data_IF_825807618427
#
_entry.id   IF_825807618427
#
_cell.length_a   1.000
_cell.length_b   1.000
_cell.length_c   1.000
_cell.angle_alpha   90.00
_cell.angle_beta   90.00
_cell.angle_gamma   90.00
#
_symmetry.space_group_name_H-M   'P 1'
#
loop_
_entity.id
_entity.type
_entity.pdbx_description
1 polymer ?
#
# COMPACT_ATOMS: atom_id res chain seq x y z
N UNK A 1 3.47 10.26 -15.47
CA UNK A 1 2.94 11.15 -14.45
C UNK A 1 4.10 12.18 -13.23
N UNK A 2 3.76 12.93 -13.51
CA UNK A 2 4.69 13.68 -12.07
C UNK A 2 3.91 13.92 -10.82
N UNK A 3 4.98 14.40 -9.49
CA UNK A 3 3.65 14.81 -8.36
C UNK A 3 2.68 15.44 -8.38
N UNK A 4 3.07 16.90 -9.10
CA UNK A 4 1.92 17.66 -9.31
C UNK A 4 0.77 17.69 -10.06
N UNK A 5 0.77 17.21 -11.00
CA UNK A 5 -0.09 16.16 -11.75
C UNK A 5 -0.81 14.97 -10.58
N UNK A 6 -0.28 13.73 -10.01
CA UNK A 6 -0.81 13.30 -9.32
C UNK A 6 -1.71 14.04 -7.98
N UNK A 7 -1.22 15.02 -7.61
CA UNK A 7 -1.67 15.38 -6.46
C UNK A 7 -2.90 15.84 -7.17
N UNK A 8 -3.13 16.63 -8.36
CA UNK A 8 -4.18 17.58 -9.10
C UNK A 8 -5.01 16.44 -9.16
N UNK A 9 -4.76 15.36 -10.07
CA UNK A 9 -5.37 13.74 -9.81
C UNK A 9 -6.03 13.64 -9.03
N UNK A 10 -5.71 13.09 -7.74
CA UNK A 10 -6.00 12.71 -6.83
C UNK A 10 -7.02 13.51 -5.89
N UNK A 11 -6.76 15.01 -6.09
CA UNK A 11 -7.77 15.68 -5.47
C UNK A 11 -8.81 15.97 -5.96
N UNK A 12 -9.11 16.02 -7.02
CA UNK A 12 -10.34 15.50 -8.12
C UNK A 12 -11.06 14.37 -7.90
N UNK A 13 -10.61 13.34 -7.21
CA UNK A 13 -11.07 12.19 -7.54
C UNK A 13 -11.82 11.76 -5.76
N UNK A 14 -10.88 12.68 -4.98
CA UNK A 14 -11.16 12.22 -3.00
C UNK A 14 -11.77 12.89 -2.63
N UNK A 15 -12.65 12.65 -1.84
CA UNK A 15 -13.21 13.56 -0.74
C UNK A 15 -12.32 13.71 0.18
N UNK A 16 -12.35 15.44 0.77
CA UNK A 16 -11.53 16.07 1.60
C UNK A 16 -10.70 15.28 2.74
N UNK A 17 -11.30 14.12 3.17
CA UNK A 17 -10.90 13.23 4.20
C UNK A 17 -10.19 12.71 3.31
N UNK A 18 -9.94 11.65 2.93
CA UNK A 18 -9.49 10.71 1.77
C UNK A 18 -8.00 11.25 1.11
N UNK A 19 -8.08 12.67 0.67
CA UNK A 19 -7.43 13.63 0.02
C UNK A 19 -6.20 13.81 1.06
N UNK A 20 -6.79 14.65 2.64
CA UNK A 20 -5.90 14.66 3.44
C UNK A 20 -4.99 13.63 3.94
N UNK A 21 -5.94 12.33 4.29
CA UNK A 21 -4.95 11.13 4.26
C UNK A 21 -3.90 11.16 3.62
N UNK A 22 -4.35 10.80 2.21
CA UNK A 22 -3.76 11.06 1.23
C UNK A 22 -1.91 12.14 1.15
N UNK A 23 -2.37 13.08 1.49
CA UNK A 23 -0.64 13.80 2.01
C UNK A 23 -0.06 13.28 2.75
N UNK A 24 -0.81 13.05 3.71
CA UNK A 24 -0.04 12.62 5.03
C UNK A 24 0.89 11.08 5.21
N UNK A 25 -0.25 10.24 4.41
CA UNK A 25 0.49 8.96 3.46
C UNK A 25 2.17 9.44 3.17
N UNK A 26 1.99 10.26 1.95
CA UNK A 26 3.28 11.08 1.25
C UNK A 26 4.07 11.57 1.83
N UNK A 27 4.01 12.26 3.21
CA UNK A 27 4.87 12.48 4.02
C UNK A 27 5.37 11.86 4.66
N UNK A 28 5.08 10.54 5.20
CA UNK A 28 5.47 9.13 5.81
C UNK A 28 5.96 8.86 5.12
N UNK A 29 6.10 8.33 3.70
CA UNK A 29 6.60 7.50 2.88
C UNK A 29 7.54 8.65 2.14
N UNK A 30 7.59 9.78 2.00
CA UNK A 30 8.96 10.20 2.01
C UNK A 30 10.28 10.21 2.86
N UNK A 31 9.48 10.25 4.38
CA UNK A 31 10.59 10.32 5.51
C UNK A 31 11.10 9.20 4.91
N UNK A 32 10.18 7.64 5.04
CA UNK A 32 10.92 6.02 5.41
C UNK A 32 11.61 6.27 4.22
N UNK A 33 11.44 6.44 3.14
CA UNK A 33 12.26 6.39 1.65
C UNK A 33 13.69 7.26 1.97
N UNK A 34 13.75 8.21 2.78
CA UNK A 34 15.11 9.22 3.39
C UNK A 34 15.99 7.93 3.63
N UNK A 35 15.07 7.60 4.85
CA UNK A 35 15.96 6.90 6.22
C UNK A 35 16.40 5.54 5.86
N UNK A 36 15.80 4.53 4.77
CA UNK A 36 16.49 4.11 3.87
C UNK A 36 16.66 3.64 2.64
N UNK A 37 17.05 4.68 1.87
CA UNK A 37 17.72 5.15 0.57
C UNK A 37 17.05 4.27 -0.64
N UNK A 38 15.65 5.18 -0.74
CA UNK A 38 14.51 4.47 -1.53
C UNK A 38 14.23 5.76 -2.04
N UNK A 39 14.27 5.85 -3.41
CA UNK A 39 13.81 6.95 -4.09
C UNK A 39 12.61 7.70 -3.64
N UNK A 40 13.09 8.70 -2.99
CA UNK A 40 11.68 9.74 -2.66
C UNK A 40 10.57 10.63 -3.39
N UNK A 41 11.15 10.19 -4.84
CA UNK A 41 9.95 10.77 -6.09
C UNK A 41 9.20 9.49 -5.98
N UNK A 42 9.90 8.42 -6.37
CA UNK A 42 9.13 7.23 -6.52
C UNK A 42 8.01 6.78 -5.37
N UNK A 43 8.76 7.15 -3.71
CA UNK A 43 7.74 6.93 -2.73
C UNK A 43 6.60 7.91 -2.63
N UNK A 44 6.72 9.30 -2.95
CA UNK A 44 5.92 10.44 -2.81
C UNK A 44 4.65 10.04 -4.19
N UNK A 45 5.13 9.57 -5.43
CA UNK A 45 4.02 9.13 -6.36
C UNK A 45 3.19 8.19 -5.88
N UNK A 46 3.94 7.33 -5.12
CA UNK A 46 2.80 5.26 -5.04
C UNK A 46 1.98 6.09 -4.17
N UNK A 47 3.07 6.58 -2.56
CA UNK A 47 1.50 7.47 -1.68
C UNK A 47 0.68 8.33 -2.16
N UNK A 48 0.95 8.85 -3.30
CA UNK A 48 -0.19 9.97 -3.79
C UNK A 48 -1.07 9.27 -4.72
N UNK A 49 -0.94 7.81 -5.05
CA UNK A 49 -1.98 7.40 -6.15
C UNK A 49 -2.36 5.88 -5.47
N UNK A 50 -2.18 5.74 -4.00
CA UNK A 50 -2.20 4.43 -3.54
C UNK A 50 -3.74 4.19 -3.00
N UNK A 51 -4.50 4.96 -3.40
CA UNK A 51 -5.60 5.27 -2.47
C UNK A 51 -6.91 5.98 -3.82
N UNK A 52 -6.28 6.11 -5.08
CA UNK A 52 -7.13 6.46 -5.59
C UNK A 52 -8.18 6.23 -6.85
N UNK A 53 -8.51 5.14 -6.26
CA UNK A 53 -9.50 3.87 -6.51
C UNK A 53 -10.46 3.49 -5.47
N UNK A 54 -10.30 4.15 -4.24
CA UNK A 54 -10.70 3.50 -3.15
C UNK A 54 -12.47 4.37 -3.05
N UNK A 55 -12.70 5.11 -3.23
CA UNK A 55 -14.21 5.53 -3.97
C UNK A 55 -14.82 5.79 -5.10
N UNK A 56 -14.26 4.69 -5.57
CA UNK A 56 -15.17 4.23 -7.24
C UNK A 56 -15.93 2.80 -6.49
N UNK A 57 -16.82 2.54 -7.24
CA UNK A 57 -17.95 1.51 -6.60
C UNK A 57 -17.32 -0.04 -6.58
N UNK A 58 -17.73 -0.73 -6.11
CA UNK A 58 -17.29 -2.35 -6.40
C UNK A 58 -17.43 -2.77 -7.29
N UNK A 59 -18.02 -2.26 -8.14
CA UNK A 59 -18.92 -3.21 -9.46
C UNK A 59 -17.82 -2.55 -10.53
N UNK A 60 -17.97 -1.22 -10.29
CA UNK A 60 -16.74 -0.50 -11.24
C UNK A 60 -15.04 -1.35 -11.03
N UNK A 61 -14.56 -1.86 -9.50
CA UNK A 61 -13.53 -2.11 -9.67
C UNK A 61 -13.30 -3.26 -10.29
N UNK A 62 -14.80 -4.29 -10.36
CA UNK A 62 -14.70 -5.88 -10.96
C UNK A 62 -14.92 -5.82 -12.23
N UNK A 63 -15.51 -4.52 -12.81
CA UNK A 63 -15.39 -4.52 -14.36
C UNK A 63 -13.28 -3.93 -14.53
N UNK A 64 -13.14 -2.99 -14.13
CA UNK A 64 -11.47 -2.91 -14.03
C UNK A 64 -10.40 -3.65 -14.23
N UNK A 65 -10.84 -4.53 -13.02
CA UNK A 65 -10.12 -5.67 -12.67
C UNK A 65 -10.14 -7.02 -13.94
N UNK A 66 -11.59 -6.94 -14.77
CA UNK A 66 -12.21 -7.81 -15.92
C UNK A 66 -11.37 -7.67 -17.42
N UNK A 67 -11.53 -6.23 -17.29
CA UNK A 67 -10.79 -5.30 -18.52
C UNK A 67 -9.62 -5.59 -18.10
N UNK A 68 -8.80 -5.85 -17.43
CA UNK A 68 -7.14 -6.03 -17.06
C UNK A 68 -6.84 -7.13 -16.64
N UNK A 69 -6.92 -8.18 -16.86
CA UNK A 69 -6.41 -9.51 -15.88
C UNK A 69 -5.34 -9.73 -15.74
N UNK A 70 -4.46 -9.16 -16.79
CA UNK A 70 -2.72 -9.41 -16.70
C UNK A 70 -2.67 -8.54 -15.46
N UNK A 71 -3.09 -7.75 -14.80
CA UNK A 71 -3.08 -6.31 -14.39
C UNK A 71 -3.33 -6.44 -12.27
N UNK A 72 -4.45 -7.46 -12.58
CA UNK A 72 -5.45 -7.93 -11.29
C UNK A 72 -5.18 -8.40 -10.37
N UNK A 73 -3.83 -9.38 -9.99
CA UNK A 73 -3.35 -10.00 -9.32
C UNK A 73 -4.02 -11.16 -8.28
N UNK A 74 -4.81 -11.83 -8.93
CA UNK A 74 -5.80 -12.72 -8.48
C UNK A 74 -7.37 -12.23 -8.46
N UNK A 75 -7.36 -10.49 -8.36
CA UNK A 75 -8.67 -9.96 -8.87
C UNK A 75 -9.65 -10.06 -8.36
N UNK A 76 -10.77 -10.71 -8.14
CA UNK A 76 -12.43 -10.72 -7.82
C UNK A 76 -11.73 -11.82 -6.30
N UNK A 77 -11.25 -12.65 -6.57
CA UNK A 77 -11.22 -14.01 -5.66
C UNK A 77 -10.50 -13.46 -4.61
N UNK A 78 -9.69 -12.35 -4.70
CA UNK A 78 -9.27 -11.87 -3.10
C UNK A 78 -10.22 -11.00 -2.29
N UNK A 79 -10.06 -10.71 -1.15
CA UNK A 79 -11.04 -9.90 0.00
C UNK A 79 -11.07 -8.94 -0.80
N UNK A 80 -12.41 -8.23 -0.81
CA UNK A 80 -13.06 -6.96 -1.29
C UNK A 80 -11.96 -5.52 -0.64
N UNK A 81 -11.88 -5.66 0.44
CA UNK A 81 -10.97 -4.58 1.02
C UNK A 81 -9.81 -4.23 0.25
N UNK A 82 -8.79 -5.72 -0.56
CA UNK A 82 -7.84 -4.70 -1.03
C UNK A 82 -7.69 -4.59 -3.19
N UNK A 83 -9.17 -4.62 -3.24
CA UNK A 83 -9.48 -4.03 -4.93
C UNK A 83 -8.91 -3.14 -4.71
N UNK A 84 -9.26 -2.02 -3.94
CA UNK A 84 -8.77 -0.62 -4.81
C UNK A 84 -7.24 -0.29 -4.98
N UNK A 85 -6.23 -1.01 -4.09
CA UNK A 85 -4.84 -1.06 -4.18
C UNK A 85 -4.82 -1.47 -6.16
N UNK A 86 -5.40 -2.65 -5.83
CA UNK A 86 -4.79 -3.29 -7.45
C UNK A 86 -5.77 -2.37 -8.51
N UNK A 87 -7.35 -1.64 -8.33
CA UNK A 87 -7.70 -0.84 -9.07
C UNK A 87 -6.60 0.27 -9.23
N UNK A 88 -6.23 0.77 -8.26
CA UNK A 88 -5.04 2.04 -8.61
C UNK A 88 -4.51 1.84 -9.47
N UNK A 89 -3.78 1.01 -9.10
CA UNK A 89 -2.67 0.36 -9.86
C UNK A 89 -2.73 0.12 -11.63
N UNK A 90 -4.10 -0.14 -12.38
CA UNK A 90 -4.52 -0.47 -13.05
C UNK A 90 -5.38 0.67 -13.80
N UNK A 91 -5.65 1.65 -12.96
CA UNK A 91 -5.87 2.88 -13.61
C UNK A 91 -4.38 3.84 -13.80
N UNK A 92 -3.18 3.67 -13.04
CA UNK A 92 -1.97 4.23 -12.76
C UNK A 92 -1.38 3.72 -14.27
N UNK A 93 -1.29 2.80 -14.40
CA UNK A 93 -0.49 2.14 -15.65
C UNK A 93 -1.39 2.74 -16.79
N UNK A 94 -2.79 2.18 -16.71
CA UNK A 94 -3.64 2.19 -18.24
C UNK A 94 -4.12 3.58 -18.65
N UNK A 95 -4.51 4.48 -17.55
CA UNK A 95 -4.93 5.44 -17.46
C UNK A 95 -3.93 7.07 -17.50
N UNK A 96 -2.50 7.28 -16.51
CA UNK A 96 -2.45 8.32 -16.13
C UNK A 96 -0.72 8.17 -16.62
N UNK A 97 -1.01 7.05 -17.13
CA UNK A 97 0.85 6.63 -18.22
C UNK A 97 1.94 6.37 -16.75
N UNK A 98 1.71 5.70 -15.87
CA UNK A 98 2.60 5.13 -14.84
C UNK A 98 3.37 4.37 -15.30
N UNK A 99 4.59 3.79 -15.70
CA UNK A 99 4.81 2.89 -16.20
C UNK A 99 6.10 2.19 -15.19
N UNK A 100 6.22 2.81 -14.31
CA UNK A 100 7.45 2.22 -13.36
C UNK A 100 6.90 1.16 -12.60
N UNK A 101 7.28 0.17 -12.59
CA UNK A 101 6.83 -1.12 -11.83
C UNK A 101 6.89 -1.23 -10.71
N UNK A 102 7.99 -0.53 -10.26
CA UNK A 102 8.40 -0.70 -8.72
C UNK A 102 6.99 0.53 -7.82
N UNK A 103 6.80 1.34 -8.80
CA UNK A 103 5.73 2.36 -8.08
C UNK A 103 4.37 1.61 -8.48
N UNK A 104 3.99 0.76 -9.68
CA UNK A 104 2.73 0.05 -9.68
C UNK A 104 2.62 -1.46 -8.40
N UNK A 105 3.71 -1.92 -8.38
CA UNK A 105 4.06 -2.93 -7.30
C UNK A 105 3.59 -2.24 -5.97
N UNK A 106 3.86 -0.91 -5.04
CA UNK A 106 3.78 -0.28 -4.51
C UNK A 106 2.55 0.14 -3.69
N UNK A 107 1.85 0.67 -5.29
CA UNK A 107 -0.02 1.17 -5.17
C UNK A 107 -0.51 -0.49 -5.01
N UNK A 108 -0.44 -1.05 -5.77
CA UNK A 108 -0.88 -2.62 -5.74
C UNK A 108 -0.77 -3.90 -4.86
N UNK A 109 0.22 -3.30 -3.79
CA UNK A 109 0.26 -4.27 -2.55
C UNK A 109 -0.02 -3.57 -1.22
N UNK A 110 -0.37 -2.26 -1.22
CA UNK A 110 0.15 -1.50 -0.02
C UNK A 110 -0.83 -1.74 1.44
N UNK A 111 -2.08 -2.46 0.89
CA UNK A 111 -2.75 -3.00 1.89
C UNK A 111 -2.85 -4.52 2.28
N UNK A 112 -2.23 -5.73 1.42
CA UNK A 112 -2.23 -7.06 1.84
C UNK A 112 -0.85 -7.45 1.97
N UNK A 113 0.47 -6.30 1.41
CA UNK A 113 1.68 -6.77 0.98
C UNK A 113 1.79 -7.80 0.38
N UNK A 114 2.59 -8.19 -0.17
CA UNK A 114 2.85 -9.69 -1.27
C UNK A 114 4.08 -10.12 -0.88
N UNK A 115 4.80 -11.68 -0.98
CA UNK A 115 6.03 -12.26 -0.80
C UNK A 115 6.83 -11.40 -1.74
N UNK A 116 8.29 -10.99 -1.15
CA UNK A 116 9.26 -10.68 -2.17
C UNK A 116 9.37 -9.08 -2.44
N UNK A 117 8.50 -8.28 -1.27
CA UNK A 117 8.19 -6.75 -0.70
C UNK A 117 9.46 -6.22 -1.43
N UNK A 118 10.26 -5.50 -2.19
CA UNK A 118 10.60 -4.28 -2.28
C UNK A 118 10.63 -3.00 -0.85
N UNK A 119 12.06 -2.69 -0.71
CA UNK A 119 11.67 -1.33 0.06
C UNK A 119 10.85 -0.49 -0.32
N UNK A 120 10.09 -0.37 -1.41
CA UNK A 120 9.70 0.34 -1.49
C UNK A 120 8.32 0.42 -1.55
N UNK A 121 7.91 -1.08 -1.42
CA UNK A 121 6.68 -1.37 -0.99
C UNK A 121 6.37 -1.43 0.14
N UNK A 122 7.44 -1.74 1.19
CA UNK A 122 7.44 -1.66 2.70
C UNK A 122 7.49 -0.36 3.10
N UNK A 123 7.74 1.02 2.55
CA UNK A 123 7.50 2.22 2.60
C UNK A 123 6.59 2.86 2.54
N UNK A 124 5.43 2.07 1.45
CA UNK A 124 4.10 2.61 1.48
C UNK A 124 3.11 1.89 2.14
N UNK A 125 3.26 0.94 2.15
CA UNK A 125 2.52 0.01 3.21
C UNK A 125 2.60 0.61 4.26
N UNK A 126 3.99 0.95 5.03
CA UNK A 126 3.86 1.18 6.38
C UNK A 126 3.86 2.72 6.48
N UNK A 127 4.07 3.79 5.59
CA UNK A 127 3.24 4.89 5.54
C UNK A 127 1.81 5.49 5.95
N UNK A 128 1.13 3.99 5.20
CA UNK A 128 -0.60 4.08 5.10
C UNK A 128 -0.82 3.97 6.47
N UNK A 129 -0.13 2.90 7.38
CA UNK A 129 -0.12 2.37 8.27
C UNK A 129 -0.12 3.40 9.76
N UNK A 130 1.16 3.83 9.51
CA UNK A 130 1.30 4.87 10.39
C UNK A 130 1.31 6.55 9.97
N UNK A 131 0.46 6.80 8.95
CA UNK A 131 0.19 8.09 8.80
C UNK A 131 -0.40 9.24 10.02
N UNK A 132 -0.18 10.54 9.92
CA UNK A 132 -0.16 11.53 11.06
C UNK A 132 -1.63 11.22 11.64
N UNK A 133 -2.80 10.88 11.07
CA UNK A 133 -4.23 10.59 11.46
C UNK A 133 -4.43 9.76 11.85
N UNK A 134 -3.30 8.68 11.62
CA UNK A 134 -3.89 7.26 12.29
C UNK A 134 -3.81 7.01 13.82
N UNK A 135 -4.85 6.96 14.53
CA UNK A 135 -4.61 6.62 16.20
C UNK A 135 -5.62 5.20 16.52
N UNK A 136 -4.77 3.98 16.31
CA UNK A 136 -5.28 2.60 16.42
C UNK A 136 -4.15 2.15 17.82
N UNK A 137 -4.33 1.48 18.42
CA UNK A 137 -4.20 0.62 19.92
C UNK A 137 -2.19 0.36 18.99
N UNK A 138 -1.41 0.49 19.23
CA UNK A 138 0.06 0.46 18.88
C UNK A 138 0.69 1.13 17.98
N UNK A 139 0.48 2.03 17.22
CA UNK A 139 0.58 2.76 16.15
C UNK A 139 1.96 3.67 16.44
N UNK A 140 2.02 4.43 17.64
CA UNK A 140 3.41 5.06 18.30
C UNK A 140 4.17 3.96 18.47
N UNK A 141 4.09 2.54 18.93
CA UNK A 141 5.21 1.82 18.74
C UNK A 141 5.77 1.76 17.29
N UNK A 142 4.54 1.06 16.40
CA UNK A 142 4.94 0.83 14.87
C UNK A 142 5.44 2.09 14.50
N UNK A 143 5.30 3.78 14.78
CA UNK A 143 5.70 4.29 14.67
C UNK A 143 7.61 4.52 14.69
N UNK A 144 7.67 4.45 15.90
CA UNK A 144 9.09 4.43 16.67
C UNK A 144 9.93 3.26 16.00
N UNK A 145 9.08 2.03 15.43
CA UNK A 145 9.85 0.40 15.32
C UNK A 145 10.71 0.91 13.57
N UNK A 146 9.65 1.63 12.67
CA UNK A 146 9.47 1.86 11.41
C UNK A 146 10.90 2.54 11.36
N UNK A 147 11.27 3.44 11.93
CA UNK A 147 12.62 4.25 11.97
C UNK A 147 13.78 3.72 12.20
N UNK A 148 13.59 2.25 12.91
CA UNK A 148 14.97 1.67 13.12
C UNK A 148 15.20 0.69 12.38
N UNK A 149 14.28 -0.05 12.17
CA UNK A 149 14.37 -1.30 11.32
C UNK A 149 12.93 -1.79 10.77
N UNK A 150 13.08 -1.60 8.92
CA UNK A 150 12.03 -1.38 8.08
C UNK A 150 10.93 -2.86 8.13
N UNK A 151 12.13 -4.36 8.38
CA UNK A 151 11.52 -5.20 7.94
C UNK A 151 10.99 -5.80 9.54
N UNK A 152 11.23 -5.26 11.08
CA UNK A 152 10.67 -5.58 11.88
C UNK A 152 9.06 -5.21 11.82
N UNK A 153 9.47 -3.38 11.32
CA UNK A 153 8.23 -3.09 11.61
C UNK A 153 7.07 -3.29 10.71
N UNK A 154 7.84 -4.06 9.35
CA UNK A 154 6.87 -4.07 8.14
C UNK A 154 5.95 -6.14 8.79
N UNK A 155 7.25 -6.77 9.67
CA UNK A 155 6.66 -8.13 10.56
C UNK A 155 5.28 -7.46 10.98
N UNK A 156 6.13 -6.69 12.23
CA UNK A 156 4.80 -6.30 13.56
C UNK A 156 3.41 -6.02 12.58
N UNK A 157 4.23 -4.81 11.86
CA UNK A 157 2.17 -4.34 10.90
C UNK A 157 1.41 -4.91 10.49
N UNK A 158 2.14 -6.51 9.29
CA UNK A 158 1.02 -7.27 8.86
C UNK A 158 0.92 -8.73 10.08
N UNK A 159 1.74 -8.71 10.84
CA UNK A 159 0.80 -9.23 12.35
C UNK A 159 -0.17 -9.28 12.43
N UNK A 160 -0.39 -7.65 12.81
CA UNK A 160 -1.66 -6.66 13.14
C UNK A 160 -2.36 -6.51 12.48
N UNK A 161 -2.15 -5.69 11.33
CA UNK A 161 -3.48 -6.31 10.06
C UNK A 161 -4.27 -7.83 9.94
N UNK A 162 -3.35 -9.02 10.19
CA UNK A 162 -3.55 -10.37 10.07
C UNK A 162 -4.58 -10.60 10.91
N UNK A 163 -4.43 -10.28 12.26
CA UNK A 163 -4.74 -10.43 13.75
C UNK A 163 -6.02 -10.15 13.64
N UNK A 164 -5.91 -8.51 13.09
CA UNK A 164 -7.17 -7.76 13.05
C UNK A 164 -8.32 -8.53 11.97
N UNK A 165 -8.20 -8.72 11.15
CA UNK A 165 -8.69 -9.16 10.17
C UNK A 165 -9.80 -10.80 10.77
N UNK A 166 -8.83 -11.63 11.17
CA UNK A 166 -9.01 -12.91 11.72
C UNK A 166 -9.84 -12.63 12.66
N UNK A 167 -9.99 -11.51 13.65
CA UNK A 167 -10.53 -11.27 14.77
C UNK A 167 -12.20 -11.02 14.15
N UNK A 168 -12.31 -10.19 13.27
CA UNK A 168 -13.43 -9.86 12.70
C UNK A 168 -14.16 -10.85 11.61
N UNK A 169 -13.50 -11.85 11.95
CA UNK A 169 -14.39 -13.66 11.27
C UNK A 169 -14.02 -13.16 9.63
N UNK A 170 -13.10 -12.74 9.62
CA UNK A 170 -13.11 -12.08 7.66
C UNK A 170 -12.08 -13.00 7.37
N UNK A 171 -11.94 -13.53 5.99
CA UNK A 171 -11.02 -14.74 5.52
C UNK A 171 -9.58 -13.86 5.05
N UNK A 172 -8.57 -13.99 5.23
CA UNK A 172 -6.96 -13.71 5.29
C UNK A 172 -7.03 -13.70 4.05
N UNK A 173 -6.38 -12.16 3.13
CA UNK A 173 -5.68 -12.35 1.59
C UNK A 173 -4.66 -13.10 1.61
N UNK A 174 -4.43 -14.43 1.01
CA UNK A 174 -3.19 -15.16 0.95
C UNK A 174 -1.99 -14.69 0.32
N UNK A 175 -2.11 -13.46 -0.07
CA UNK A 175 -1.01 -12.05 -0.61
C UNK A 175 -0.36 -11.46 1.21
N UNK A 176 -1.11 -11.33 2.05
CA UNK A 176 -0.55 -11.07 3.53
C UNK A 176 -0.38 -12.22 4.15
N UNK A 177 -0.68 -13.34 3.79
CA UNK A 177 0.26 -14.36 4.84
C UNK A 177 1.08 -14.92 3.98
N UNK A 178 1.43 -14.70 2.61
CA UNK A 178 2.90 -15.08 1.96
C UNK A 178 3.88 -14.05 2.71
N UNK A 179 3.24 -12.75 2.39
CA UNK A 179 4.56 -11.08 2.70
C UNK A 179 4.71 -11.91 4.21
N UNK A 180 3.71 -12.50 5.39
CA UNK A 180 4.31 -12.48 6.54
C UNK A 180 5.22 -13.54 6.10
N UNK A 181 5.39 -14.63 5.69
CA UNK A 181 5.88 -15.55 5.98
C UNK A 181 7.52 -15.40 5.41
N UNK A 182 7.29 -14.90 4.26
CA UNK A 182 8.37 -14.22 3.55
C UNK A 182 9.33 -13.73 4.12
N UNK A 183 9.21 -12.27 5.24
CA UNK A 183 9.75 -11.44 5.85
C UNK A 183 9.70 -12.18 6.66
N UNK A 184 9.62 -12.84 7.24
CA UNK A 184 9.98 -13.67 8.48
C UNK A 184 10.76 -14.83 8.31
N UNK A 185 10.57 -15.22 7.00
CA UNK A 185 12.02 -16.41 7.27
C UNK A 185 13.07 -15.72 6.65
N UNK A 186 12.90 -14.25 6.02
CA UNK A 186 14.83 -13.63 6.03
C UNK A 186 14.97 -12.79 7.19
N UNK A 187 14.39 -12.65 8.01
CA UNK A 187 15.03 -12.61 9.34
C UNK A 187 15.12 -13.33 10.26
N UNK A 188 15.33 -14.61 10.15
CA UNK A 188 16.15 -15.58 10.94
C UNK A 188 17.04 -15.91 9.83
N UNK A 189 17.61 -15.53 8.21
CA UNK A 189 18.42 -16.26 8.38
C UNK A 189 19.48 -15.14 8.50
N UNK A 190 19.19 -13.64 8.74
CA UNK A 190 20.41 -12.79 9.03
C UNK A 190 20.44 -12.81 10.70
N UNK A 191 20.26 -13.43 11.99
CA UNK A 191 20.19 -14.44 12.89
C UNK A 191 21.36 -15.34 13.01
#
# INVERSE_FOLDING_TARGET
MNQKQAKELVRSRLSDKRYEHTLNVKKMAVRLAKRYGVDEDKAALAALLHDSATEISKDEMRELMRQYPQYAEGGEERPNPVWHGICAAILARTQWGVEDEAILSAIACHTAGKAGMSKLDKVVYLADMTSKERDWPGVGKLRKLEMKDLDAAMLAALKQTNEFVLSQGKPLDPQSAAAYEDILAHQKKEC
#
